data_IF_511708328674
#
_entry.id   IF_511708328674
#
_cell.length_a   1.000
_cell.length_b   1.000
_cell.length_c   1.000
_cell.angle_alpha   90.00
_cell.angle_beta   90.00
_cell.angle_gamma   90.00
#
_symmetry.space_group_name_H-M   'P 1'
#
loop_
_entity.id
_entity.type
_entity.pdbx_description
1 polymer ?
#
# COMPACT_ATOMS: atom_id res chain seq x y z
N UNK A 1 -65.99 24.23 7.14
CA UNK A 1 -64.79 24.77 6.71
C UNK A 1 -63.44 25.03 7.71
N UNK A 2 -63.00 23.90 7.89
CA UNK A 2 -61.36 24.03 8.34
C UNK A 2 -60.47 22.89 7.79
N UNK A 3 -58.91 23.85 7.53
CA UNK A 3 -58.31 23.28 6.99
C UNK A 3 -57.17 21.94 7.33
N UNK A 4 -57.67 21.05 6.84
CA UNK A 4 -56.44 19.56 7.06
C UNK A 4 -55.51 19.59 6.96
N UNK A 5 -54.11 20.69 7.66
CA UNK A 5 -52.97 20.61 7.61
C UNK A 5 -52.39 19.29 8.12
N UNK A 6 -51.92 18.60 7.17
CA UNK A 6 -51.17 17.60 7.23
C UNK A 6 -49.80 17.79 8.22
N UNK A 7 -49.45 17.10 9.19
CA UNK A 7 -48.43 16.99 9.96
C UNK A 7 -47.22 15.44 9.10
N UNK A 8 -46.10 15.99 8.27
CA UNK A 8 -46.04 14.86 7.94
C UNK A 8 -44.89 15.07 8.76
N UNK A 9 -44.27 14.19 9.38
CA UNK A 9 -43.08 14.04 10.72
C UNK A 9 -42.10 13.53 9.87
N UNK A 10 -41.38 13.73 9.26
CA UNK A 10 -40.16 13.39 8.73
C UNK A 10 -38.96 13.52 9.36
N UNK A 11 -38.79 12.47 10.22
CA UNK A 11 -37.57 12.15 10.93
C UNK A 11 -36.51 11.85 10.23
N UNK A 12 -35.68 13.15 9.20
CA UNK A 12 -34.53 12.47 8.85
C UNK A 12 -33.50 12.53 9.97
N UNK A 13 -33.14 11.22 10.55
CA UNK A 13 -32.33 10.69 11.09
C UNK A 13 -30.84 11.33 10.29
N UNK A 14 -30.29 11.62 9.97
CA UNK A 14 -29.17 12.01 9.53
C UNK A 14 -27.77 11.05 10.26
N UNK A 15 -27.59 9.75 10.11
CA UNK A 15 -26.83 9.62 10.33
C UNK A 15 -25.60 10.02 9.86
N UNK A 16 -24.90 10.79 10.75
CA UNK A 16 -23.11 11.76 10.33
C UNK A 16 -22.96 10.47 11.28
N UNK A 17 -22.60 8.81 10.70
CA UNK A 17 -21.65 8.27 11.37
C UNK A 17 -20.52 8.91 11.59
N UNK A 18 -19.96 9.15 12.89
CA UNK A 18 -18.63 9.89 13.70
C UNK A 18 -17.38 9.15 11.93
N UNK A 19 -16.81 10.74 11.85
CA UNK A 19 -15.68 10.53 11.45
C UNK A 19 -14.79 9.74 13.26
N UNK A 20 -14.03 8.42 12.88
CA UNK A 20 -13.29 8.19 13.63
C UNK A 20 -11.88 8.91 13.67
N UNK A 21 -11.63 9.70 14.18
CA UNK A 21 -10.75 10.24 14.11
C UNK A 21 -9.47 9.47 14.67
N UNK A 22 -8.85 9.05 13.32
CA UNK A 22 -7.62 7.92 12.87
C UNK A 22 -5.94 9.33 12.75
N UNK A 23 -5.46 8.95 13.33
CA UNK A 23 -4.26 9.62 13.75
C UNK A 23 -3.26 9.59 12.53
N UNK A 24 -3.45 10.47 11.50
CA UNK A 24 -2.77 10.58 10.52
C UNK A 24 -1.25 10.97 10.79
N UNK A 25 0.10 9.70 9.82
CA UNK A 25 1.46 9.58 10.01
C UNK A 25 2.05 9.23 8.70
N UNK A 26 3.24 9.56 8.84
CA UNK A 26 3.81 9.21 7.65
C UNK A 26 5.99 8.48 7.94
N UNK A 27 6.26 7.87 7.50
CA UNK A 27 7.40 6.94 7.54
C UNK A 27 7.60 6.68 6.10
N UNK A 28 8.87 7.19 6.09
CA UNK A 28 10.15 7.24 5.12
C UNK A 28 10.99 5.99 4.75
N UNK A 29 10.56 5.18 3.47
CA UNK A 29 11.22 3.80 3.52
C UNK A 29 12.10 4.27 2.26
N UNK A 30 13.02 3.41 2.30
CA UNK A 30 14.30 3.19 1.54
C UNK A 30 13.76 2.04 0.87
N UNK A 31 13.00 1.84 -0.57
CA UNK A 31 12.95 0.91 -1.58
C UNK A 31 13.81 0.44 -2.87
N UNK A 32 14.71 -0.39 -2.58
CA UNK A 32 15.91 -0.37 -3.44
C UNK A 32 16.91 1.35 -3.28
N UNK A 33 17.09 1.76 -2.35
CA UNK A 33 18.48 2.75 -2.56
C UNK A 33 17.43 4.16 -2.83
N UNK A 34 16.01 4.07 -3.24
CA UNK A 34 15.50 5.47 -3.15
C UNK A 34 14.42 5.56 -1.69
N UNK A 35 14.33 6.65 -1.37
CA UNK A 35 13.55 7.41 -0.06
C UNK A 35 11.76 7.21 -0.69
N UNK A 36 10.89 6.47 -0.31
CA UNK A 36 9.34 6.81 -0.56
C UNK A 36 9.04 7.58 0.96
N UNK A 37 7.81 8.17 0.84
CA UNK A 37 7.30 8.41 2.19
C UNK A 37 5.92 7.86 2.04
N UNK A 38 5.63 6.88 3.65
CA UNK A 38 4.44 5.35 2.99
C UNK A 38 3.37 6.67 3.85
N UNK A 39 2.30 7.16 3.68
CA UNK A 39 1.43 7.66 4.35
C UNK A 39 0.11 6.44 4.63
N UNK A 40 -0.13 7.13 6.50
CA UNK A 40 -1.10 6.04 7.05
C UNK A 40 -1.94 7.05 7.84
N UNK A 41 -3.13 6.37 8.52
CA UNK A 41 -3.98 6.71 9.10
C UNK A 41 -4.21 5.80 10.31
N UNK A 42 -3.97 6.12 11.32
CA UNK A 42 -4.06 4.95 12.63
C UNK A 42 -5.23 5.20 13.78
N UNK A 43 -5.92 4.55 14.06
CA UNK A 43 -6.96 4.78 15.47
C UNK A 43 -5.98 3.33 16.54
N UNK A 44 -5.56 3.42 17.67
CA UNK A 44 -5.25 2.52 18.60
C UNK A 44 -3.96 1.71 18.01
N UNK A 45 -2.98 1.91 16.68
CA UNK A 45 -2.01 1.78 16.43
C UNK A 45 -1.08 2.82 16.38
N UNK A 46 0.24 2.54 16.45
CA UNK A 46 1.42 3.64 16.53
C UNK A 46 2.07 2.15 15.41
N UNK A 47 2.71 3.06 14.56
CA UNK A 47 3.21 2.23 13.98
C UNK A 47 4.88 3.24 13.61
N UNK A 48 5.27 2.28 14.08
CA UNK A 48 7.22 2.38 14.88
C UNK A 48 8.20 2.41 13.54
N UNK A 49 8.05 1.52 12.83
CA UNK A 49 9.11 1.49 11.24
C UNK A 49 8.22 0.61 10.12
N UNK A 50 8.75 0.86 9.02
CA UNK A 50 8.51 0.30 7.72
C UNK A 50 9.97 -0.09 6.96
N UNK A 51 10.45 -1.10 6.63
CA UNK A 51 10.95 -1.56 5.79
C UNK A 51 10.34 -2.54 4.66
N UNK A 52 11.46 -2.15 3.52
CA UNK A 52 10.97 -3.17 2.72
C UNK A 52 11.95 -4.84 2.37
N UNK A 53 11.66 -5.43 2.15
CA UNK A 53 11.97 -6.94 2.08
C UNK A 53 12.00 -6.96 0.54
N UNK A 54 12.81 -6.80 -0.25
CA UNK A 54 13.24 -7.12 -1.33
C UNK A 54 13.42 -8.73 -1.88
N UNK A 55 13.79 -9.61 -1.00
CA UNK A 55 13.67 -10.80 -1.35
C UNK A 55 12.88 -11.53 -1.56
N UNK A 56 11.47 -10.98 -0.80
CA UNK A 56 9.96 -11.59 -0.51
C UNK A 56 9.11 -10.91 -1.12
N UNK A 57 9.55 -9.10 -1.58
CA UNK A 57 8.46 -8.49 -2.46
C UNK A 57 7.57 -8.33 -1.54
N UNK A 58 8.10 -7.10 0.28
CA UNK A 58 6.83 -7.21 1.08
C UNK A 58 7.49 -6.31 1.82
N UNK A 59 6.51 -5.02 2.49
CA UNK A 59 6.98 -4.33 3.45
C UNK A 59 6.56 -4.96 5.15
N UNK A 60 7.79 -4.86 5.90
CA UNK A 60 7.72 -5.50 7.13
C UNK A 60 7.54 -4.15 7.84
N UNK A 61 6.41 -4.02 9.02
CA UNK A 61 5.53 -3.06 9.33
C UNK A 61 5.89 -3.41 11.06
N UNK A 62 6.78 -2.61 12.15
CA UNK A 62 6.84 -2.50 13.49
C UNK A 62 5.13 -2.01 13.72
N UNK A 63 4.67 -2.33 15.11
CA UNK A 63 3.36 -1.60 15.28
C UNK A 63 3.55 -1.92 16.80
N UNK A 64 3.05 -1.17 17.16
CA UNK A 64 2.24 -1.03 18.63
C UNK A 64 0.80 -0.51 19.09
N UNK A 65 0.17 -1.84 19.11
CA UNK A 65 -1.24 -2.22 18.58
C UNK A 65 -1.66 -1.68 20.19
N UNK A 66 -2.75 -0.91 20.97
CA UNK A 66 -2.87 -0.31 21.82
C UNK A 66 -4.82 -0.94 21.72
N UNK A 67 -5.15 -0.64 20.32
CA UNK A 67 -6.42 -0.68 20.01
C UNK A 67 -7.48 -2.49 20.00
N UNK A 68 -8.26 -2.36 19.94
CA UNK A 68 -9.18 -3.84 20.21
C UNK A 68 -10.32 -3.72 19.66
N UNK A 69 -10.48 -4.02 18.28
CA UNK A 69 -9.51 -3.91 17.04
C UNK A 69 -8.58 -2.39 17.05
N UNK A 70 -7.29 -2.42 16.68
CA UNK A 70 -6.60 -1.20 15.73
C UNK A 70 -6.96 -1.03 14.68
N UNK A 71 -7.23 -0.20 13.98
CA UNK A 71 -6.99 0.10 12.98
C UNK A 71 -6.04 0.74 12.12
N UNK A 72 -5.37 0.43 10.63
CA UNK A 72 -4.49 0.90 10.11
C UNK A 72 -5.09 1.10 8.87
N UNK A 73 -4.95 2.37 8.22
CA UNK A 73 -5.28 2.58 7.02
C UNK A 73 -4.12 2.67 6.57
N UNK A 74 -3.49 2.39 5.22
CA UNK A 74 -2.25 2.35 4.75
C UNK A 74 -2.18 2.97 3.18
N UNK A 75 -1.69 3.64 2.37
CA UNK A 75 -1.75 4.29 0.95
C UNK A 75 -0.25 4.00 0.63
N UNK A 76 -0.38 2.98 -0.45
CA UNK A 76 0.99 2.37 -1.13
C UNK A 76 0.85 3.17 -2.36
N UNK A 77 2.12 3.33 -2.98
CA UNK A 77 1.72 4.36 -4.53
C UNK A 77 2.60 3.00 -4.89
N UNK A 78 1.43 2.60 -6.21
CA UNK A 78 1.90 1.12 -7.06
C UNK A 78 3.45 1.29 -7.90
N UNK A 79 3.95 2.62 -7.93
CA UNK A 79 4.92 2.66 -8.75
C UNK A 79 5.82 2.54 -7.79
N UNK A 80 6.51 2.12 -6.73
CA UNK A 80 6.84 1.63 -5.61
C UNK A 80 6.94 0.28 -5.30
N UNK A 81 5.62 -0.29 -4.76
CA UNK A 81 5.05 -0.83 -4.25
C UNK A 81 3.44 -1.70 -4.63
N UNK A 82 3.48 -2.95 -5.68
CA UNK A 82 1.83 -3.24 -5.87
C UNK A 82 2.26 -4.67 -6.16
N UNK A 83 0.63 -5.21 -6.13
CA UNK A 83 0.39 -6.57 -6.25
C UNK A 83 -0.57 -6.76 -7.62
N UNK A 84 0.43 -7.12 -8.89
CA UNK A 84 -0.38 -7.15 -10.04
C UNK A 84 0.37 -8.36 -10.56
N UNK A 85 -0.65 -8.82 -10.99
CA UNK A 85 -0.06 -10.42 -12.20
C UNK A 85 -0.51 -10.19 -13.86
N UNK A 86 -0.14 -10.09 -14.85
CA UNK A 86 -0.50 -9.84 -16.04
C UNK A 86 -1.05 -8.78 -16.43
N UNK A 87 -0.97 -7.92 -15.63
CA UNK A 87 -1.22 -5.97 -16.15
C UNK A 87 -2.85 -6.44 -15.04
N UNK A 88 -3.35 -7.29 -14.57
CA UNK A 88 -4.29 -7.33 -13.74
C UNK A 88 -3.68 -7.00 -11.80
N UNK A 89 -4.62 -6.18 -11.58
CA UNK A 89 -4.82 -6.10 -10.32
C UNK A 89 -5.09 -7.47 -8.74
N UNK A 90 -3.73 -7.82 -8.82
CA UNK A 90 -4.20 -9.05 -7.25
C UNK A 90 -4.18 -8.49 -5.97
N UNK A 91 -4.84 -9.29 -5.54
CA UNK A 91 -4.67 -9.19 -3.51
C UNK A 91 -3.28 -8.74 -3.10
N UNK A 92 -3.35 -8.03 -2.03
CA UNK A 92 -1.62 -8.37 -1.58
C UNK A 92 -2.23 -9.53 -0.30
N UNK A 93 -1.28 -10.21 0.55
CA UNK A 93 -1.06 -11.17 1.06
C UNK A 93 -0.82 -10.19 2.90
N UNK A 94 -1.61 -10.25 3.10
CA UNK A 94 -1.45 -9.39 4.81
C UNK A 94 -1.06 -10.54 5.67
N UNK A 95 -0.63 -10.22 6.60
CA UNK A 95 -0.27 -11.14 7.83
C UNK A 95 0.45 -10.70 8.81
N UNK A 96 -0.12 -10.66 9.87
CA UNK A 96 -0.01 -9.51 11.21
C UNK A 96 0.39 -11.18 12.37
N UNK A 97 1.36 -11.19 13.00
CA UNK A 97 2.31 -11.77 13.76
C UNK A 97 1.68 -13.14 13.46
N UNK A 98 2.06 -14.00 12.09
CA UNK A 98 2.02 -15.05 11.38
C UNK A 98 0.42 -15.73 10.85
N UNK A 99 -0.61 -14.47 11.35
CA UNK A 99 -2.03 -15.34 10.95
C UNK A 99 -2.51 -13.72 10.14
N UNK A 100 -3.47 -14.30 9.06
CA UNK A 100 -4.10 -13.60 8.22
C UNK A 100 -5.23 -12.01 8.86
N UNK A 101 -4.66 -10.95 9.08
CA UNK A 101 -5.81 -10.16 9.80
C UNK A 101 -7.18 -9.98 8.91
N UNK A 102 -8.28 -9.13 9.76
CA UNK A 102 -9.05 -8.75 9.03
C UNK A 102 -8.62 -7.46 7.93
N UNK A 103 -8.91 -7.34 6.50
CA UNK A 103 -8.73 -6.43 6.23
C UNK A 103 -9.47 -5.79 4.74
N UNK A 104 -9.33 -5.00 4.32
CA UNK A 104 -10.51 -4.38 2.69
C UNK A 104 -9.52 -3.13 2.07
N UNK A 105 -9.35 -3.85 0.18
CA UNK A 105 -8.79 -2.47 -0.04
C UNK A 105 -9.81 -1.80 -0.26
N UNK A 106 -9.93 -0.23 0.37
CA UNK A 106 -10.96 0.65 0.33
C UNK A 106 -10.87 1.83 -0.58
N UNK A 107 -9.44 1.66 -1.47
CA UNK A 107 -9.41 2.90 -2.33
C UNK A 107 -8.50 1.96 -3.34
N UNK A 108 -8.98 2.10 -4.74
CA UNK A 108 -7.85 1.75 -5.85
C UNK A 108 -7.95 2.70 -7.03
N UNK A 109 -6.56 3.12 -7.37
CA UNK A 109 -6.42 4.11 -8.46
C UNK A 109 -5.60 3.44 -9.55
N UNK A 110 -5.45 4.17 -10.20
CA UNK A 110 -4.13 4.29 -10.89
C UNK A 110 -2.88 4.38 -10.51
N UNK A 111 -2.66 4.98 -9.28
CA UNK A 111 -1.55 5.26 -8.81
C UNK A 111 -1.20 5.03 -7.37
N UNK A 112 -2.04 4.26 -6.66
CA UNK A 112 -1.93 3.81 -5.46
C UNK A 112 -3.43 3.06 -5.07
N UNK A 113 -2.65 2.42 -3.73
CA UNK A 113 -3.90 1.66 -3.31
C UNK A 113 -3.72 2.13 -1.64
N UNK A 114 -5.17 1.70 -0.92
CA UNK A 114 -5.16 1.96 0.33
C UNK A 114 -6.31 0.59 0.94
N UNK A 115 -5.10 0.18 2.28
CA UNK A 115 -5.39 -0.82 2.52
C UNK A 115 -6.37 -0.31 3.88
N UNK A 116 -7.00 -1.08 4.74
CA UNK A 116 -7.94 -0.88 5.77
C UNK A 116 -7.80 -2.32 6.50
N UNK A 117 -6.54 -1.97 7.85
CA UNK A 117 -6.13 -3.40 8.54
C UNK A 117 -6.93 -3.12 9.07
N UNK A 118 -7.36 -4.39 10.27
CA UNK A 118 -7.53 -4.70 11.78
C UNK A 118 -6.82 -5.37 12.29
N UNK A 119 -6.28 -4.67 13.57
CA UNK A 119 -4.85 -5.83 13.92
C UNK A 119 -5.42 -5.79 15.54
N UNK A 120 -5.30 -6.94 16.21
CA UNK A 120 -5.25 -6.86 17.75
C UNK A 120 -4.65 -6.99 18.60
N UNK A 121 -5.20 -6.50 19.68
CA UNK A 121 -4.60 -6.15 21.14
C UNK A 121 -2.83 -6.70 21.05
N UNK A 122 -1.79 -5.59 20.93
CA UNK A 122 -0.72 -6.95 21.09
C UNK A 122 -0.04 -7.54 20.26
N UNK A 123 -0.62 -7.02 18.70
CA UNK A 123 0.03 -6.85 17.35
C UNK A 123 1.25 -6.43 17.73
N UNK A 124 2.20 -6.98 16.95
CA UNK A 124 4.03 -6.30 17.38
C UNK A 124 4.52 -6.33 15.31
N UNK A 125 3.81 -7.54 14.80
CA UNK A 125 4.32 -6.89 13.56
C UNK A 125 3.29 -7.27 12.37
N UNK A 126 3.41 -6.67 11.55
CA UNK A 126 2.34 -6.95 10.48
C UNK A 126 3.14 -6.92 8.54
N UNK A 127 3.27 -7.80 8.30
CA UNK A 127 3.77 -7.82 6.55
C UNK A 127 2.67 -7.44 5.57
N UNK A 128 2.94 -6.70 4.43
CA UNK A 128 2.27 -6.29 3.47
C UNK A 128 3.09 -7.38 2.16
N UNK A 129 2.42 -8.40 1.72
CA UNK A 129 3.10 -9.10 0.20
C UNK A 129 2.41 -8.53 -1.02
N UNK A 130 3.34 -8.41 -1.64
CA UNK A 130 2.92 -7.85 -3.20
C UNK A 130 3.62 -8.61 -4.00
N UNK A 131 3.19 -7.94 -5.62
CA UNK A 131 4.73 -9.35 -6.79
C UNK A 131 5.08 -8.16 -7.27
N UNK A 132 4.71 -6.52 -6.83
CA UNK A 132 5.72 -5.99 -7.92
C UNK A 132 6.35 -5.09 -6.85
N UNK A 133 8.02 -5.01 -7.06
CA UNK A 133 8.46 -3.73 -6.54
C UNK A 133 8.76 -2.60 -7.42
N UNK A 134 8.46 -1.86 -7.22
CA UNK A 134 8.25 -0.74 -8.77
C UNK A 134 9.52 -0.53 -9.56
N UNK A 135 10.51 -1.26 -9.53
CA UNK A 135 11.96 -0.72 -10.05
C UNK A 135 11.98 -2.01 -11.29
N UNK A 136 11.62 -0.96 -12.58
CA UNK A 136 12.00 -1.84 -14.11
C UNK A 136 13.49 -2.32 -13.60
N UNK A 137 13.69 -3.79 -14.03
CA UNK A 137 15.16 -4.45 -14.02
C UNK A 137 15.65 -3.57 -15.03
N UNK A 138 16.90 -2.90 -14.66
CA UNK A 138 17.85 -2.68 -15.49
C UNK A 138 17.61 -2.70 -16.97
N UNK A 139 18.03 -1.76 -17.78
CA UNK A 139 17.52 -2.40 -19.52
C UNK A 139 18.97 -2.96 -19.41
N UNK A 140 19.21 -4.11 -20.14
CA UNK A 140 19.77 -5.12 -20.19
C UNK A 140 21.21 -4.31 -20.98
N UNK A 141 22.45 -4.26 -20.64
CA UNK A 141 23.54 -3.09 -21.46
C UNK A 141 23.60 -3.70 -22.82
N UNK A 142 23.01 -2.92 -23.78
CA UNK A 142 23.12 -2.79 -24.93
C UNK A 142 24.33 -3.48 -25.32
N UNK A 143 24.57 -4.40 -26.31
CA UNK A 143 25.03 -5.10 -27.01
C UNK A 143 26.19 -4.00 -27.50
N UNK A 144 27.29 -4.67 -27.22
CA UNK A 144 28.72 -3.30 -27.44
C UNK A 144 29.06 -3.48 -29.50
N UNK A 145 28.70 -2.56 -29.68
CA UNK A 145 28.78 -2.48 -31.46
C UNK A 145 30.16 -3.27 -31.90
N UNK A 146 30.11 -4.43 -32.79
CA UNK A 146 30.84 -5.19 -33.29
C UNK A 146 32.57 -4.71 -33.06
N UNK A 147 33.56 -4.85 -33.04
CA UNK A 147 34.53 -4.48 -33.18
C UNK A 147 34.71 -4.33 -35.35
N UNK A 148 34.59 -3.33 -35.54
CA UNK A 148 35.27 -2.78 -37.19
C UNK A 148 35.98 -3.88 -37.88
N UNK A 149 35.53 -4.76 -39.25
CA UNK A 149 36.33 -5.19 -39.60
C UNK A 149 37.41 -4.78 -39.81
N UNK A 150 38.59 -5.27 -39.72
CA UNK A 150 40.09 -5.03 -40.43
C UNK A 150 40.15 -4.84 -41.60
N UNK A 151 40.90 -3.79 -41.35
CA UNK A 151 41.35 -3.22 -43.20
C UNK A 151 41.68 -4.60 -43.82
N UNK A 152 40.99 -4.79 -45.20
CA UNK A 152 41.64 -5.64 -46.07
C UNK A 152 42.74 -5.39 -46.48
N UNK A 153 43.80 -6.30 -46.50
CA UNK A 153 45.21 -6.40 -46.59
C UNK A 153 44.97 -5.61 -48.47
N UNK A 154 46.01 -4.17 -48.65
CA UNK A 154 46.20 -3.87 -49.75
C UNK A 154 47.00 -5.30 -50.75
N UNK A 155 46.06 -5.65 -51.87
CA UNK A 155 46.88 -6.06 -53.04
C UNK A 155 48.04 -5.83 -53.36
N UNK A 156 49.27 -6.66 -53.01
CA UNK A 156 50.32 -6.34 -53.75
C UNK A 156 50.25 -6.06 -55.59
#
# INVERSE_FOLDING_TARGET
MIPKVAFLLVVFAIFTTGVIYAEPGSIDVDIDGTPVTINYDAEGVEVVSIDADLDFVSLIIDVDVSGSPGILEITLERSYFDSVFDGTDEDFIIIADGEEPTFEEIETTSTSRTLQIELENGTDELEIIGTDIGIQPEPAPEPEPEPAPEPEPEPA
#
